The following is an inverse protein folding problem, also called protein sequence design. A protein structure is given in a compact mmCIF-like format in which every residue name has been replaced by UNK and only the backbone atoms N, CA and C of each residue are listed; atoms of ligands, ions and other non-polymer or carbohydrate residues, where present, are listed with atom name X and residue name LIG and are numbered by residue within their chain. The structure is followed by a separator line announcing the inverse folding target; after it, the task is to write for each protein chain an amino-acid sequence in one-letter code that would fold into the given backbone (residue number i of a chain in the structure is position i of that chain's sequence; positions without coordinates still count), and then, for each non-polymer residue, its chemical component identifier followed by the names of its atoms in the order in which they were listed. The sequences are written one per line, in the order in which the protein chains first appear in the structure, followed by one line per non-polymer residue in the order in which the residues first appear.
data_IF_150271069025
#
_entry.id   IF_150271069025
#
_cell.length_a   1.000
_cell.length_b   1.000
_cell.length_c   1.000
_cell.angle_alpha   90.00
_cell.angle_beta   90.00
_cell.angle_gamma   90.00
#
_symmetry.space_group_name_H-M   'P 1'
#
loop_
_entity.id
_entity.type
_entity.pdbx_description
1 polymer ?
#
# COMPACT_ATOMS: atom_id res chain seq x y z
N UNK A 1 -11.65 -1.05 -5.09
CA UNK A 1 -12.53 -1.10 -3.71
C UNK A 1 -11.39 -1.17 -2.83
N UNK A 2 -11.60 -0.61 -1.62
CA UNK A 2 -10.16 -0.02 -0.36
C UNK A 2 -10.25 -1.20 0.55
N UNK A 3 -9.02 -2.23 0.73
CA UNK A 3 -8.86 -3.56 0.87
C UNK A 3 -9.49 -3.05 2.62
N UNK A 4 -9.34 -2.48 3.12
CA UNK A 4 -9.80 -1.93 4.87
C UNK A 4 -10.96 -1.58 5.04
N UNK A 5 -11.83 -0.99 3.86
CA UNK A 5 -13.52 -0.87 4.28
C UNK A 5 -13.15 -2.32 4.15
N UNK A 6 -13.41 -3.09 2.89
CA UNK A 6 -13.94 -4.55 2.62
C UNK A 6 -13.15 -5.63 3.42
N UNK A 7 -12.42 -5.29 4.23
CA UNK A 7 -12.06 -6.58 5.54
C UNK A 7 -12.67 -5.95 6.82
N UNK A 8 -13.27 -4.61 7.20
CA UNK A 8 -14.50 -3.94 7.46
C UNK A 8 -15.48 -4.88 7.68
N UNK A 9 -16.05 -4.97 6.42
CA UNK A 9 -17.37 -5.06 5.72
C UNK A 9 -17.57 -7.31 6.14
N UNK A 10 -16.50 -7.74 5.67
CA UNK A 10 -16.38 -9.70 5.83
C UNK A 10 -16.13 -9.67 7.40
N UNK A 11 -15.40 -8.64 8.31
CA UNK A 11 -15.35 -8.96 9.68
C UNK A 11 -16.97 -8.92 10.30
N UNK A 12 -17.75 -8.35 9.97
CA UNK A 12 -19.19 -7.39 10.31
C UNK A 12 -19.46 -8.60 9.77
N UNK A 13 -19.77 -9.13 8.67
CA UNK A 13 -20.68 -10.17 8.07
C UNK A 13 -20.35 -11.52 8.72
N UNK A 14 -18.88 -12.01 8.89
CA UNK A 14 -18.45 -13.36 9.79
C UNK A 14 -18.93 -13.21 11.24
N UNK A 15 -19.26 -12.18 11.96
CA UNK A 15 -19.10 -12.07 13.05
C UNK A 15 -21.08 -11.78 13.30
N UNK A 16 -21.74 -11.49 12.66
CA UNK A 16 -23.55 -11.74 12.62
C UNK A 16 -23.57 -13.27 11.77
N UNK A 17 -22.68 -14.21 11.40
CA UNK A 17 -22.86 -15.05 11.20
C UNK A 17 -22.32 -15.96 12.14
N UNK A 18 -22.04 -15.79 13.01
CA UNK A 18 -20.79 -16.15 14.06
C UNK A 18 -20.00 -17.58 13.51
N UNK A 19 -19.30 -16.98 12.63
CA UNK A 19 -18.19 -17.54 11.99
C UNK A 19 -16.81 -17.04 12.13
N UNK A 20 -17.26 -15.94 12.64
CA UNK A 20 -15.63 -15.53 12.98
C UNK A 20 -14.47 -16.11 13.43
N UNK A 21 -14.83 -16.32 14.53
CA UNK A 21 -13.50 -17.46 14.77
C UNK A 21 -12.66 -18.40 14.73
N UNK A 22 -13.16 -18.70 13.17
CA UNK A 22 -12.58 -19.63 12.07
C UNK A 22 -11.79 -19.06 11.27
N UNK A 23 -12.21 -17.56 10.83
CA UNK A 23 -11.48 -16.82 9.70
C UNK A 23 -10.39 -16.05 11.52
N UNK A 24 -10.43 -15.88 12.20
CA UNK A 24 -9.32 -15.61 13.03
C UNK A 24 -8.39 -16.91 13.74
N UNK A 25 -8.87 -18.08 13.71
CA UNK A 25 -8.41 -19.37 14.02
C UNK A 25 -8.47 -19.62 15.62
N UNK A 26 -9.50 -18.56 16.48
CA UNK A 26 -9.89 -18.64 17.60
C UNK A 26 -11.00 -20.14 18.07
N UNK A 27 -11.39 -20.48 16.84
CA UNK A 27 -12.49 -21.53 17.19
C UNK A 27 -11.36 -23.09 16.35
N UNK A 28 -11.48 -23.80 17.06
CA UNK A 28 -10.95 -24.86 17.03
C UNK A 28 -11.98 -25.93 16.52
N UNK A 29 -12.16 -26.41 15.11
CA UNK A 29 -13.42 -27.48 15.07
C UNK A 29 -12.93 -28.23 15.73
N UNK A 30 -13.33 -29.41 16.58
CA UNK A 30 -13.16 -30.43 17.13
C UNK A 30 -13.44 -31.53 16.16
N UNK A 31 -11.77 -32.18 15.66
CA UNK A 31 -12.30 -32.95 14.92
C UNK A 31 -12.26 -34.28 16.29
N UNK A 32 -13.17 -34.76 16.55
CA UNK A 32 -13.27 -35.51 17.74
C UNK A 32 -14.70 -36.59 16.56
N UNK A 33 -13.92 -37.82 16.58
CA UNK A 33 -14.72 -39.25 16.10
C UNK A 33 -15.98 -38.72 16.85
N UNK A 34 -17.11 -38.95 16.04
CA UNK A 34 -18.59 -39.25 16.62
C UNK A 34 -19.41 -38.34 17.32
N UNK A 35 -20.12 -37.64 16.55
CA UNK A 35 -21.95 -37.05 17.33
C UNK A 35 -21.93 -36.37 16.40
N UNK A 36 -23.68 -35.91 16.28
CA UNK A 36 -24.35 -34.78 15.11
C UNK A 36 -24.20 -34.57 13.87
N UNK A 37 -25.28 -34.79 13.31
CA UNK A 37 -25.66 -34.30 11.98
C UNK A 37 -25.65 -32.57 11.80
N UNK A 38 -25.53 -31.89 12.94
CA UNK A 38 -26.10 -30.81 12.96
C UNK A 38 -24.25 -29.49 12.89
N UNK A 39 -23.09 -30.38 13.01
CA UNK A 39 -22.09 -28.88 13.09
C UNK A 39 -20.87 -29.15 12.13
N UNK A 40 -21.23 -29.39 11.23
CA UNK A 40 -20.18 -29.77 9.66
C UNK A 40 -20.72 -28.92 8.85
N UNK A 41 -21.52 -27.64 9.31
CA UNK A 41 -21.68 -26.97 7.97
C UNK A 41 -21.02 -25.52 8.47
N UNK A 42 -20.43 -25.29 9.06
CA UNK A 42 -19.62 -23.82 9.61
C UNK A 42 -18.81 -23.29 9.39
N UNK A 43 -17.73 -24.29 8.53
CA UNK A 43 -16.37 -24.22 7.73
C UNK A 43 -16.52 -23.83 6.34
N UNK A 44 -17.41 -25.03 5.60
CA UNK A 44 -17.90 -24.40 4.49
C UNK A 44 -18.45 -22.74 4.06
N UNK A 45 -19.53 -22.06 5.39
CA UNK A 45 -20.39 -21.33 5.21
C UNK A 45 -19.09 -20.25 5.52
N UNK A 46 -18.29 -20.06 6.24
CA UNK A 46 -17.08 -18.91 6.07
C UNK A 46 -16.35 -18.74 5.43
N UNK A 47 -15.99 -20.09 4.52
CA UNK A 47 -14.93 -19.90 3.43
C UNK A 47 -15.98 -19.27 2.24
N UNK A 48 -17.40 -19.60 2.27
CA UNK A 48 -17.79 -19.29 1.14
C UNK A 48 -18.43 -17.51 1.26
N UNK A 49 -18.76 -17.44 2.73
CA UNK A 49 -18.68 -15.82 2.50
C UNK A 49 -17.44 -14.75 2.25
N UNK A 50 -15.95 -15.55 2.61
CA UNK A 50 -15.24 -14.67 2.01
C UNK A 50 -14.81 -14.76 0.44
N UNK A 51 -15.41 -15.86 0.03
CA UNK A 51 -15.02 -16.09 -2.00
C UNK A 51 -16.23 -15.23 -2.50
N UNK A 52 -17.44 -15.13 -2.27
CA UNK A 52 -18.44 -14.78 -2.44
C UNK A 52 -18.26 -13.09 -2.64
N UNK A 53 -17.55 -12.50 -1.91
CA UNK A 53 -17.25 -11.13 -1.92
C UNK A 53 -15.52 -10.66 -2.49
N UNK A 54 -14.88 -11.81 -2.81
CA UNK A 54 -14.00 -11.36 -3.78
C UNK A 54 -13.75 -11.29 -5.65
N UNK A 55 -13.09 -10.30 -6.09
CA UNK A 55 -13.30 -11.14 -7.81
C UNK A 55 -12.86 -12.16 -7.89
N UNK A 56 -13.12 -12.76 -8.80
CA UNK A 56 -12.46 -13.97 -9.50
C UNK A 56 -11.30 -14.11 -9.97
N UNK A 57 -10.73 -12.98 -10.28
CA UNK A 57 -8.71 -12.91 -10.14
C UNK A 57 -8.21 -13.12 -8.35
N UNK A 58 -9.05 -12.39 -7.45
CA UNK A 58 -8.59 -13.35 -6.20
C UNK A 58 -8.19 -14.72 -5.50
N UNK A 59 -10.37 -15.30 -6.04
CA UNK A 59 -10.49 -16.44 -6.10
C UNK A 59 -9.55 -17.43 -6.90
N UNK A 60 -8.72 -16.98 -8.19
CA UNK A 60 -8.24 -18.21 -8.77
C UNK A 60 -6.74 -17.93 -7.93
N UNK A 61 -6.17 -17.11 -7.79
CA UNK A 61 -5.03 -17.12 -6.74
C UNK A 61 -4.83 -17.63 -5.45
N UNK A 62 -6.35 -18.31 -4.87
CA UNK A 62 -6.52 -18.45 -3.75
C UNK A 62 -7.06 -19.64 -3.64
N UNK A 63 -7.36 -20.18 -4.60
CA UNK A 63 -7.80 -21.58 -4.90
C UNK A 63 -7.17 -22.70 -4.07
N UNK A 64 -5.99 -22.79 -4.14
CA UNK A 64 -5.62 -24.11 -3.05
C UNK A 64 -5.78 -23.93 -1.54
N UNK A 65 -5.92 -22.87 -0.68
CA UNK A 65 -6.28 -22.31 0.58
C UNK A 65 -7.78 -22.99 1.10
N UNK A 66 -7.73 -24.24 1.58
CA UNK A 66 -9.50 -24.86 2.13
C UNK A 66 -9.77 -24.53 3.19
N UNK A 67 -8.78 -24.02 4.09
CA UNK A 67 -9.70 -23.44 5.07
C UNK A 67 -9.73 -21.88 5.55
N UNK A 68 -10.61 -21.47 5.61
CA UNK A 68 -11.11 -19.98 6.10
C UNK A 68 -10.03 -19.04 6.90
N UNK A 69 -8.99 -19.88 7.65
CA UNK A 69 -8.17 -18.90 8.18
C UNK A 69 -6.87 -19.14 7.30
N UNK A 70 -6.58 -19.55 6.46
CA UNK A 70 -5.57 -19.55 5.54
C UNK A 70 -5.73 -18.45 3.90
N UNK A 71 -7.03 -19.04 3.41
CA UNK A 71 -7.68 -17.97 2.57
C UNK A 71 -7.77 -16.75 2.84
N UNK A 72 -8.02 -16.62 4.32
CA UNK A 72 -7.88 -15.02 4.88
C UNK A 72 -6.59 -14.42 4.59
N UNK A 73 -5.76 -15.03 5.09
CA UNK A 73 -4.38 -14.80 5.74
C UNK A 73 -3.61 -14.61 3.88
N UNK A 74 -4.07 -15.53 2.96
CA UNK A 74 -3.55 -15.32 1.89
C UNK A 74 -3.85 -14.28 1.34
N UNK A 75 -5.12 -13.58 1.51
CA UNK A 75 -5.88 -12.41 0.72
C UNK A 75 -5.03 -11.31 1.32
N UNK A 76 -4.86 -10.76 2.71
CA UNK A 76 -3.74 -10.13 3.58
C UNK A 76 -2.14 -10.04 2.98
N UNK A 77 -2.21 -11.13 2.42
CA UNK A 77 -0.86 -11.59 1.70
C UNK A 77 -0.37 -10.44 0.65
N UNK A 78 -1.77 -11.13 -0.13
CA UNK A 78 -1.26 -10.25 -1.71
C UNK A 78 -1.67 -8.51 -1.20
N UNK A 79 -2.37 -8.17 -0.44
CA UNK A 79 -2.80 -7.08 0.07
C UNK A 79 -1.47 -6.38 0.58
N UNK A 80 -0.60 -7.38 0.87
CA UNK A 80 0.70 -6.55 1.85
C UNK A 80 1.38 -6.78 0.35
N UNK A 81 2.09 -7.57 -0.30
CA UNK A 81 2.78 -7.72 -1.54
C UNK A 81 2.24 -6.51 -2.56
N UNK A 82 1.11 -6.20 -2.75
CA UNK A 82 0.96 -5.49 -3.65
C UNK A 82 0.68 -3.87 -3.16
N UNK A 83 0.85 -3.89 -1.53
CA UNK A 83 1.27 -2.57 -1.03
C UNK A 83 2.94 -2.14 -0.78
N UNK A 84 3.65 -3.55 -0.81
CA UNK A 84 5.20 -2.96 -1.29
C UNK A 84 5.62 -2.93 -2.73
N UNK A 85 4.91 -3.48 -3.27
CA UNK A 85 5.65 -3.82 -5.06
C UNK A 85 4.89 -1.89 -5.48
N UNK A 86 3.70 -1.67 -5.17
CA UNK A 86 3.02 -0.25 -5.61
C UNK A 86 3.96 0.51 -4.86
N UNK A 87 4.72 0.29 -3.49
CA UNK A 87 5.46 1.62 -2.93
C UNK A 87 6.75 1.74 -3.74
N UNK A 88 7.43 0.38 -3.77
CA UNK A 88 8.73 0.49 -4.49
C UNK A 88 8.72 0.76 -5.81
N UNK A 89 7.39 0.80 -6.65
CA UNK A 89 7.29 2.09 -8.22
C UNK A 89 7.35 3.08 -7.52
N UNK A 90 6.59 3.25 -6.47
CA UNK A 90 6.57 4.78 -6.15
C UNK A 90 7.80 5.55 -5.88
N UNK A 91 8.42 4.62 -5.27
CA UNK A 91 10.00 5.27 -4.80
C UNK A 91 10.76 5.47 -6.34
N UNK A 92 10.87 4.75 -6.72
CA UNK A 92 11.41 4.41 -8.22
C UNK A 92 11.11 5.48 -8.89
N UNK A 93 10.12 6.15 -9.47
CA UNK A 93 9.62 7.49 -9.58
C UNK A 93 9.89 8.29 -8.76
N UNK A 94 10.13 8.20 -7.57
CA UNK A 94 10.75 9.68 -6.53
C UNK A 94 12.46 9.71 -6.50
N UNK A 95 12.73 8.52 -6.58
CA UNK A 95 14.64 8.69 -7.24
C UNK A 95 15.31 8.99 -8.25
N UNK A 96 14.18 8.39 -9.48
CA UNK A 96 15.05 8.51 -10.94
C UNK A 96 13.63 9.95 -11.41
N UNK A 97 13.33 11.14 -11.20
CA UNK A 97 12.72 12.02 -11.89
C UNK A 97 13.76 12.85 -12.51
N UNK A 98 13.57 13.06 -13.67
CA UNK A 98 14.16 13.79 -14.90
C UNK A 98 13.51 14.75 -15.55
N UNK A 99 13.77 15.96 -14.77
CA UNK A 99 13.02 17.03 -15.08
C UNK A 99 13.18 17.61 -16.80
N UNK A 100 12.84 17.90 -17.47
CA UNK A 100 13.45 18.60 -18.42
C UNK A 100 12.74 19.88 -19.13
N UNK A 101 13.05 20.98 -20.09
CA UNK A 101 12.82 21.80 -20.39
C UNK A 101 11.46 21.48 -21.31
N UNK A 102 11.05 20.62 -21.65
CA UNK A 102 9.89 19.98 -22.32
C UNK A 102 8.34 20.09 -22.02
N UNK A 103 8.73 20.53 -20.35
CA UNK A 103 7.14 20.27 -19.09
C UNK A 103 7.75 21.96 -18.48
N UNK A 104 6.73 22.33 -18.28
CA UNK A 104 6.79 23.67 -16.85
C UNK A 104 7.52 22.87 -15.74
N UNK A 105 8.22 23.72 -14.81
CA UNK A 105 9.16 22.97 -13.60
C UNK A 105 7.71 22.84 -12.70
N UNK A 106 6.78 23.50 -12.91
CA UNK A 106 5.24 23.59 -11.72
C UNK A 106 4.92 21.81 -11.91
N UNK A 107 4.70 21.42 -13.25
CA UNK A 107 3.98 20.08 -13.64
C UNK A 107 4.90 19.48 -12.71
N UNK A 108 6.51 19.15 -12.87
CA UNK A 108 7.03 18.67 -11.73
C UNK A 108 7.11 18.43 -10.21
N UNK A 109 7.18 20.02 -10.16
CA UNK A 109 6.50 19.67 -8.49
C UNK A 109 5.07 18.67 -8.52
N UNK A 110 4.21 19.55 -9.17
CA UNK A 110 3.26 18.61 -8.78
C UNK A 110 3.07 16.99 -8.77
N UNK A 111 4.03 16.62 -9.76
CA UNK A 111 4.05 15.40 -9.87
C UNK A 111 5.14 15.07 -8.17
N UNK A 112 5.99 15.58 -8.15
CA UNK A 112 6.70 15.06 -6.64
C UNK A 112 5.62 15.08 -5.18
N UNK A 113 4.86 15.89 -5.57
CA UNK A 113 3.89 16.22 -4.16
C UNK A 113 3.01 15.23 -4.52
N UNK A 114 2.47 14.77 -5.85
CA UNK A 114 1.65 13.55 -5.86
C UNK A 114 2.00 12.40 -5.63
N UNK A 115 3.46 12.19 -5.99
CA UNK A 115 3.89 10.89 -5.33
C UNK A 115 4.27 10.55 -3.79
N UNK A 116 4.77 12.15 -3.20
CA UNK A 116 4.82 12.08 -1.59
C UNK A 116 2.96 11.66 -0.91
N UNK A 117 1.87 12.28 -1.44
CA UNK A 117 0.53 12.19 -1.11
C UNK A 117 0.59 10.73 -1.35
N UNK A 118 0.73 10.13 -2.08
CA UNK A 118 0.60 8.37 -2.49
C UNK A 118 1.39 7.69 -1.22
N UNK A 119 2.56 8.03 -1.04
CA UNK A 119 3.33 7.14 0.18
C UNK A 119 2.97 7.68 1.66
N UNK A 120 2.37 9.13 1.63
CA UNK A 120 1.50 9.35 2.95
C UNK A 120 0.42 8.34 2.69
N UNK A 121 -0.42 7.95 1.77
CA UNK A 121 -1.45 7.40 2.01
C UNK A 121 -1.59 5.73 2.28
N UNK A 122 -0.09 5.18 2.07
CA UNK A 122 0.57 3.75 1.86
C UNK A 122 1.04 4.08 3.94
N UNK A 123 1.25 5.06 4.23
CA UNK A 123 2.03 5.30 5.62
C UNK A 123 3.22 5.26 6.13
N UNK A 124 3.90 5.49 4.42
CA UNK A 124 5.32 6.04 4.67
C UNK A 124 5.20 7.32 4.68
N UNK A 125 6.49 7.41 5.81
CA UNK A 125 6.95 8.85 6.01
C UNK A 125 8.03 9.18 4.58
N UNK A 126 7.75 10.65 4.19
CA UNK A 126 8.85 10.94 3.48
C UNK A 126 9.51 12.41 4.35
N UNK A 127 10.86 12.56 4.11
CA UNK A 127 11.39 13.27 4.90
C UNK A 127 11.57 14.56 4.06
N UNK A 128 10.74 15.78 4.44
CA UNK A 128 10.96 17.00 3.50
C UNK A 128 12.08 17.73 3.27
N UNK A 129 13.65 17.10 3.67
CA UNK A 129 14.74 17.42 2.91
C UNK A 129 15.22 16.28 2.04
N UNK A 130 15.23 15.07 1.90
CA UNK A 130 15.06 14.36 0.97
C UNK A 130 14.24 14.45 -0.01
N UNK A 131 12.96 15.40 0.02
CA UNK A 131 12.16 14.96 -1.30
C UNK A 131 12.90 16.77 -1.82
N UNK A 132 13.68 17.62 -0.92
CA UNK A 132 14.17 19.03 -1.37
C UNK A 132 15.61 18.28 -2.62
N UNK A 133 16.04 17.25 -1.88
CA UNK A 133 17.20 17.02 -2.98
C UNK A 133 16.86 16.19 -4.04
N UNK A 134 15.96 15.13 -3.89
CA UNK A 134 15.21 14.96 -5.13
C UNK A 134 15.12 16.26 -5.97
N UNK A 135 14.36 16.90 -5.88
CA UNK A 135 13.76 18.10 -6.57
C UNK A 135 15.31 18.35 -7.16
N UNK A 136 16.08 18.94 -6.43
CA UNK A 136 17.40 19.43 -7.15
C UNK A 136 18.11 18.54 -7.84
N UNK A 137 18.05 17.31 -7.64
CA UNK A 137 18.96 16.36 -7.98
C UNK A 137 18.13 16.13 -9.65
N UNK A 138 16.49 16.30 -9.63
CA UNK A 138 15.65 15.99 -11.13
C UNK A 138 15.85 17.28 -12.07
N UNK A 139 16.80 18.24 -11.53
CA UNK A 139 17.05 19.40 -12.17
C UNK A 139 18.47 19.03 -13.13
N UNK A 140 18.24 19.32 -14.83
CA UNK A 140 18.91 19.39 -15.76
C UNK A 140 20.55 19.42 -15.33
N UNK A 141 20.97 18.36 -15.94
CA UNK A 141 22.65 18.64 -15.77
C UNK A 141 23.64 19.86 -15.93
N UNK A 142 23.03 20.64 -16.36
CA UNK A 142 23.76 21.79 -17.39
C UNK A 142 24.35 22.60 -16.73
N UNK A 143 25.14 23.52 -17.08
CA UNK A 143 26.26 24.19 -16.17
C UNK A 143 25.53 25.45 -15.55
N UNK A 144 24.17 25.77 -15.87
CA UNK A 144 23.22 26.71 -15.04
C UNK A 144 22.24 26.16 -14.10
N UNK A 145 21.87 24.94 -14.20
CA UNK A 145 21.47 24.30 -12.44
C UNK A 145 22.39 23.95 -12.07
N UNK A 146 23.23 23.24 -12.39
CA UNK A 146 24.42 23.02 -11.32
C UNK A 146 24.86 23.99 -10.54
N UNK A 147 24.90 25.39 -10.97
CA UNK A 147 25.34 26.79 -10.36
C UNK A 147 24.10 26.82 -9.47
N UNK A 148 23.05 27.04 -9.95
CA UNK A 148 21.58 27.23 -9.10
C UNK A 148 21.76 26.22 -7.97
N UNK A 149 21.87 24.83 -8.24
CA UNK A 149 21.86 24.25 -7.33
C UNK A 149 22.79 24.25 -6.18
N UNK A 150 24.06 25.00 -6.57
CA UNK A 150 25.21 25.07 -5.41
C UNK A 150 24.71 25.93 -4.58
N UNK A 151 24.22 27.19 -5.59
CA UNK A 151 24.09 28.54 -4.50
C UNK A 151 23.27 28.31 -4.35
N UNK A 152 21.76 27.32 -3.99
CA UNK A 152 20.81 26.60 -2.58
C UNK A 152 21.62 26.34 -1.80
N UNK A 153 22.14 24.68 -1.62
CA UNK A 153 22.99 24.23 -0.95
C UNK A 153 23.94 25.07 -0.28
N UNK A 154 24.94 25.97 -0.51
CA UNK A 154 25.72 27.02 0.09
C UNK A 154 24.99 28.40 0.96
N UNK A 155 23.61 28.14 0.22
CA UNK A 155 23.00 29.38 0.96
C UNK A 155 22.08 29.08 2.43
N UNK A 156 21.58 27.77 1.95
CA UNK A 156 20.50 27.79 3.12
C UNK A 156 20.87 26.79 3.90
N UNK A 157 20.57 27.48 5.35
CA UNK A 157 21.44 26.80 6.67
C UNK A 157 20.91 25.33 6.51
N UNK A 158 21.58 23.98 6.98
CA UNK A 158 21.24 22.97 6.91
C UNK A 158 19.62 22.71 7.54
N UNK A 159 19.55 23.40 8.99
CA UNK A 159 17.99 22.88 9.48
C UNK A 159 16.97 23.76 8.71
N UNK A 160 17.53 24.24 7.41
CA UNK A 160 16.30 25.47 6.74
C UNK A 160 15.87 24.55 5.62
N UNK A 161 16.62 23.86 4.99
CA UNK A 161 16.64 23.57 3.74
C UNK A 161 14.95 22.11 4.01
N UNK A 162 14.13 22.79 3.56
CA UNK A 162 12.98 22.06 2.88
C UNK A 162 12.97 21.70 1.77
N UNK A 163 11.70 21.26 1.51
CA UNK A 163 11.19 21.28 -0.52
C UNK A 163 10.02 22.41 -0.60
N UNK A 164 9.20 23.10 0.49
CA UNK A 164 8.99 24.51 -0.11
C UNK A 164 9.90 25.51 -0.31
N UNK A 165 11.02 25.45 0.70
CA UNK A 165 12.14 26.35 -0.01
C UNK A 165 12.79 25.88 -1.26
N UNK A 166 12.51 25.46 -1.54
CA UNK A 166 13.52 24.88 -3.34
C UNK A 166 12.47 25.20 -4.51
N UNK A 167 10.65 25.02 -3.78
CA UNK A 167 10.25 25.05 -4.95
C UNK A 167 9.40 26.36 -5.61
N UNK A 168 9.92 27.65 -4.93
CA UNK A 168 9.95 28.90 -5.45
C UNK A 168 10.23 28.94 -7.02
#
# INVERSE_FOLDING_TARGET
SNFQIWKLQIMAKLWREKVLGMALGTDTCPITSLSIPGTTTTVPRAHRIIQDSISDALLLKTEMHTTTKDLFNALLSIHQTSNLASTFYIFQQLFNPAWSRGSAISEHITLLHTLEACLVRMKFMVDIRLLAFVLLNSLPKTPEWNMFTSSIINTVEDSKLTFDAVET
#
